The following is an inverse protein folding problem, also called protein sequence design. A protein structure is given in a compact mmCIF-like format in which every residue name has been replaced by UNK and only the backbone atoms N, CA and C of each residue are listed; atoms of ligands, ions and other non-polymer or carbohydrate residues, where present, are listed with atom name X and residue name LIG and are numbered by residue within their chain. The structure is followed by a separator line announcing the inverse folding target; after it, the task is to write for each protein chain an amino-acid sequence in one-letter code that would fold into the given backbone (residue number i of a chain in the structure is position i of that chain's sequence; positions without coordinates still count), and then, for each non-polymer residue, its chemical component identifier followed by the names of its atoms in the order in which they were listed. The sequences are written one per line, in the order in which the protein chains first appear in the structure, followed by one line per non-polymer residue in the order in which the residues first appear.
data_IF_149501623938
#
_entry.id   IF_149501623938
#
_cell.length_a   1.000
_cell.length_b   1.000
_cell.length_c   1.000
_cell.angle_alpha   90.00
_cell.angle_beta   90.00
_cell.angle_gamma   90.00
#
_symmetry.space_group_name_H-M   'P 1'
#
loop_
_entity.id
_entity.type
_entity.pdbx_description
1 polymer ?
#
# COMPACT_ATOMS: atom_id res chain seq x y z
N UNK A 1 -15.29 50.37 28.44
CA UNK A 1 -15.59 51.38 27.67
C UNK A 1 -13.99 51.81 26.71
N UNK A 2 -13.30 51.80 25.59
CA UNK A 2 -14.17 50.78 24.44
C UNK A 2 -13.05 50.44 23.72
N UNK A 3 -12.76 49.51 23.59
CA UNK A 3 -13.35 48.31 22.34
C UNK A 3 -12.16 48.81 21.18
N UNK A 4 -11.69 48.14 20.41
CA UNK A 4 -11.34 48.44 18.94
C UNK A 4 -10.91 46.85 18.33
N UNK A 5 -11.41 45.48 18.68
CA UNK A 5 -11.39 44.65 17.66
C UNK A 5 -11.54 44.78 16.49
N UNK A 6 -10.46 44.48 15.39
CA UNK A 6 -10.69 44.16 14.11
C UNK A 6 -10.41 43.29 13.49
N UNK A 7 -11.33 42.08 13.18
CA UNK A 7 -11.51 41.04 12.15
C UNK A 7 -11.84 41.27 11.30
N UNK A 8 -10.89 41.26 9.86
CA UNK A 8 -10.90 40.99 8.33
C UNK A 8 -10.50 39.53 8.05
N UNK A 9 -11.12 38.55 7.54
CA UNK A 9 -12.38 38.35 6.89
C UNK A 9 -11.88 37.88 5.31
N UNK A 10 -11.57 36.77 5.35
CA UNK A 10 -11.52 36.13 4.00
C UNK A 10 -12.57 35.64 3.16
N UNK A 11 -12.48 35.37 2.48
CA UNK A 11 -14.35 35.48 1.47
C UNK A 11 -13.80 33.94 0.85
N UNK A 12 -14.49 32.68 1.25
CA UNK A 12 -15.15 31.59 0.82
C UNK A 12 -16.26 31.95 -0.36
N UNK A 13 -15.14 31.76 -1.93
CA UNK A 13 -16.76 31.19 -2.82
C UNK A 13 -17.33 30.08 -2.79
N UNK A 14 -18.17 29.66 -3.12
CA UNK A 14 -18.08 27.87 -3.20
C UNK A 14 -18.52 27.96 -4.41
N UNK A 15 -18.24 26.84 -4.87
CA UNK A 15 -18.15 26.06 -6.18
C UNK A 15 -19.65 25.23 -6.34
N UNK A 16 -20.62 25.80 -6.95
CA UNK A 16 -21.95 25.02 -7.14
C UNK A 16 -22.04 24.04 -7.80
N UNK A 17 -21.94 22.66 -7.37
CA UNK A 17 -22.39 21.29 -7.60
C UNK A 17 -23.62 21.25 -8.15
N UNK A 18 -24.31 21.15 -9.41
CA UNK A 18 -25.29 20.80 -10.08
C UNK A 18 -26.19 19.88 -9.90
N UNK A 19 -27.28 19.53 -8.64
CA UNK A 19 -28.31 18.90 -8.62
C UNK A 19 -28.88 18.46 -9.99
N UNK A 20 -29.28 17.22 -10.33
CA UNK A 20 -30.47 17.06 -11.09
C UNK A 20 -31.23 15.79 -9.85
N UNK A 21 -32.38 16.51 -10.03
CA UNK A 21 -33.33 15.37 -8.75
C UNK A 21 -34.36 14.79 -9.77
N UNK A 22 -34.15 13.46 -10.11
CA UNK A 22 -35.62 12.83 -10.17
C UNK A 22 -36.53 11.91 -9.34
N UNK A 23 -37.25 12.29 -9.01
CA UNK A 23 -38.67 12.22 -8.31
C UNK A 23 -38.90 10.53 -7.96
N UNK A 24 -38.76 9.50 -7.01
CA UNK A 24 -39.63 8.35 -7.02
C UNK A 24 -40.75 8.48 -7.32
N UNK A 25 -41.05 6.92 -8.03
CA UNK A 25 -42.52 6.42 -8.40
C UNK A 25 -42.75 5.31 -7.41
N UNK A 26 -43.78 5.37 -6.65
CA UNK A 26 -44.44 4.18 -5.81
C UNK A 26 -44.77 3.28 -6.82
N UNK A 27 -44.58 2.20 -7.28
CA UNK A 27 -46.06 1.13 -8.37
C UNK A 27 -45.57 -0.34 -8.01
N UNK A 28 -46.12 -0.51 -6.99
CA UNK A 28 -46.58 -2.25 -6.65
C UNK A 28 -47.48 -2.84 -8.26
N UNK A 29 -46.70 -4.38 -8.79
CA UNK A 29 -47.42 -5.08 -9.36
C UNK A 29 -47.71 -6.11 -8.70
N UNK A 30 -48.61 -6.99 -8.00
CA UNK A 30 -49.43 -8.37 -7.63
C UNK A 30 -48.70 -9.36 -8.45
N UNK A 31 -48.41 -10.54 -7.37
CA UNK A 31 -48.41 -11.64 -7.57
C UNK A 31 -48.96 -12.23 -8.55
N UNK A 32 -48.51 -13.19 -9.06
CA UNK A 32 -48.82 -14.22 -10.18
C UNK A 32 -47.96 -15.36 -10.00
N UNK A 33 -47.03 -16.50 -9.60
CA UNK A 33 -47.15 -17.47 -9.48
C UNK A 33 -46.29 -18.60 -10.36
N UNK A 34 -45.46 -19.83 -9.54
CA UNK A 34 -44.88 -20.81 -10.17
C UNK A 34 -43.63 -20.74 -10.58
N UNK A 35 -42.51 -21.55 -10.07
CA UNK A 35 -42.53 -22.45 -8.81
C UNK A 35 -40.68 -22.48 -8.63
N UNK A 36 -40.92 -22.93 -7.49
CA UNK A 36 -39.79 -23.89 -7.03
C UNK A 36 -38.17 -23.54 -6.73
N UNK A 37 -37.71 -23.35 -5.16
CA UNK A 37 -36.10 -22.97 -5.10
C UNK A 37 -36.41 -21.56 -3.90
N UNK A 38 -37.15 -21.61 -2.94
CA UNK A 38 -37.03 -20.66 -1.68
C UNK A 38 -35.73 -21.41 -0.88
N UNK A 39 -34.60 -20.18 -0.98
CA UNK A 39 -33.58 -20.04 0.08
C UNK A 39 -34.45 -18.88 1.25
N UNK A 40 -34.81 -19.31 1.61
CA UNK A 40 -35.05 -18.70 3.12
C UNK A 40 -34.00 -18.91 3.72
N UNK A 41 -32.77 -18.05 3.00
CA UNK A 41 -31.86 -17.49 4.03
C UNK A 41 -32.59 -16.49 4.83
N UNK A 42 -32.82 -17.34 6.42
CA UNK A 42 -33.46 -16.66 7.85
C UNK A 42 -31.84 -15.68 7.80
N UNK A 43 -32.70 -14.14 7.83
CA UNK A 43 -32.62 -12.96 7.91
C UNK A 43 -32.20 -12.72 9.53
N UNK A 44 -31.62 -13.63 10.07
CA UNK A 44 -30.88 -12.46 11.28
C UNK A 44 -30.20 -11.96 11.23
N UNK A 45 -30.57 -10.38 11.52
CA UNK A 45 -29.93 -9.25 11.47
C UNK A 45 -28.85 -9.86 12.69
N UNK A 46 -27.63 -10.02 11.65
CA UNK A 46 -26.46 -10.74 13.09
C UNK A 46 -26.14 -9.22 13.59
N UNK A 47 -26.38 -9.34 15.31
CA UNK A 47 -25.49 -7.87 15.56
C UNK A 47 -24.01 -8.47 15.18
N UNK A 48 -23.62 -7.02 15.19
CA UNK A 48 -22.23 -6.55 14.59
C UNK A 48 -21.06 -7.44 15.20
N UNK A 49 -21.39 -7.60 16.57
CA UNK A 49 -20.77 -8.50 17.31
C UNK A 49 -20.03 -9.79 16.85
N UNK A 50 -21.24 -10.68 16.05
CA UNK A 50 -20.88 -11.87 15.35
C UNK A 50 -19.54 -12.11 14.17
N UNK A 51 -19.28 -10.63 13.56
CA UNK A 51 -18.27 -10.82 12.82
C UNK A 51 -17.26 -9.74 12.82
N UNK A 52 -16.84 -8.89 14.34
CA UNK A 52 -15.58 -8.85 14.78
C UNK A 52 -14.70 -9.79 14.49
N UNK A 53 -14.64 -11.03 15.09
CA UNK A 53 -14.03 -12.08 14.51
C UNK A 53 -14.30 -12.95 13.70
N UNK A 54 -12.96 -13.75 13.09
CA UNK A 54 -13.31 -14.78 11.81
C UNK A 54 -12.14 -16.06 12.08
N UNK A 55 -12.24 -16.74 11.74
CA UNK A 55 -11.23 -18.12 11.79
C UNK A 55 -10.52 -18.02 10.62
N UNK A 56 -9.50 -17.75 10.68
CA UNK A 56 -8.32 -18.21 9.63
C UNK A 56 -7.93 -19.81 9.18
N UNK A 57 -8.77 -20.16 7.82
CA UNK A 57 -8.47 -21.45 7.83
C UNK A 57 -7.56 -21.51 6.73
N UNK A 58 -6.83 -22.70 6.71
CA UNK A 58 -6.31 -23.65 5.44
C UNK A 58 -7.32 -23.18 3.99
N UNK A 59 -6.76 -23.14 3.01
CA UNK A 59 -7.54 -23.34 1.74
C UNK A 59 -8.71 -24.39 1.83
N UNK A 60 -9.59 -23.91 0.55
CA UNK A 60 -10.32 -25.29 -0.05
C UNK A 60 -10.10 -26.06 -0.41
N UNK A 61 -10.61 -27.46 -1.72
CA UNK A 61 -9.75 -28.35 -2.01
C UNK A 61 -9.66 -27.19 -3.63
N UNK A 62 -10.55 -26.42 -3.99
CA UNK A 62 -10.85 -25.26 -5.48
C UNK A 62 -10.32 -23.82 -5.08
N UNK A 63 -9.15 -23.67 -4.69
CA UNK A 63 -8.12 -22.54 -4.12
C UNK A 63 -6.75 -22.87 -4.66
N UNK A 64 -6.61 -23.05 -5.76
CA UNK A 64 -4.96 -23.16 -6.29
C UNK A 64 -4.36 -21.90 -6.44
N UNK A 65 -5.15 -20.59 -6.45
CA UNK A 65 -4.75 -19.60 -7.51
C UNK A 65 -3.53 -19.03 -5.53
N UNK A 66 -4.46 -18.97 -4.61
CA UNK A 66 -4.22 -18.55 -3.18
C UNK A 66 -2.94 -19.50 -2.58
N UNK A 67 -2.83 -20.89 -3.47
CA UNK A 67 -1.87 -21.36 -2.97
C UNK A 67 0.24 -20.68 -3.22
N UNK A 68 0.56 -20.81 -2.05
CA UNK A 68 1.66 -20.22 -2.10
C UNK A 68 1.61 -18.38 -1.89
N UNK A 69 0.40 -17.70 -2.10
CA UNK A 69 0.19 -16.83 -1.69
C UNK A 69 0.33 -15.77 -0.41
N UNK A 70 1.40 -14.81 -0.27
CA UNK A 70 1.46 -14.43 0.91
C UNK A 70 0.51 -13.26 1.69
N UNK A 71 -0.38 -12.74 0.92
CA UNK A 71 -0.65 -11.46 1.01
C UNK A 71 -2.34 -11.71 0.21
N UNK A 72 -2.74 -12.56 0.58
CA UNK A 72 -3.97 -13.16 -0.85
C UNK A 72 -4.76 -13.89 0.68
N UNK A 73 -5.90 -13.23 0.41
CA UNK A 73 -6.73 -14.26 1.18
C UNK A 73 -8.16 -14.18 0.64
N UNK A 74 -9.22 -15.03 0.82
CA UNK A 74 -10.72 -15.04 0.83
C UNK A 74 -11.81 -14.92 1.82
N UNK A 75 -13.12 -14.74 1.94
CA UNK A 75 -13.92 -14.45 2.57
C UNK A 75 -14.99 -14.63 2.59
N UNK A 76 -16.09 -14.53 3.40
CA UNK A 76 -17.28 -15.26 3.34
C UNK A 76 -17.82 -13.32 2.70
N UNK A 77 -18.82 -13.09 1.82
CA UNK A 77 -19.71 -11.95 1.52
C UNK A 77 -19.88 -11.38 2.64
N UNK A 78 -20.32 -12.10 3.58
CA UNK A 78 -21.35 -11.91 4.56
C UNK A 78 -20.49 -10.84 5.86
N UNK A 79 -19.55 -11.67 5.96
CA UNK A 79 -18.17 -11.20 7.04
C UNK A 79 -17.53 -9.59 6.27
N UNK A 80 -17.57 -9.61 4.87
CA UNK A 80 -16.77 -8.74 4.36
C UNK A 80 -17.52 -7.53 4.41
N UNK A 81 -19.17 -7.43 3.76
CA UNK A 81 -20.18 -6.83 4.36
C UNK A 81 -20.49 -6.19 5.38
N UNK A 82 -20.43 -6.69 6.35
CA UNK A 82 -19.87 -6.58 8.48
C UNK A 82 -19.30 -5.65 7.76
N UNK A 83 -18.10 -5.82 7.77
CA UNK A 83 -16.77 -3.89 7.59
C UNK A 83 -16.92 -3.48 6.85
N UNK A 84 -17.73 -3.62 5.83
CA UNK A 84 -17.71 -2.37 4.36
C UNK A 84 -16.62 -3.37 3.76
N UNK A 85 -16.08 -3.87 3.44
CA UNK A 85 -15.18 -4.33 2.55
C UNK A 85 -15.59 -4.91 1.31
N UNK A 86 -14.56 -5.34 0.46
CA UNK A 86 -14.98 -6.02 -0.83
C UNK A 86 -13.87 -6.69 -1.72
N UNK A 87 -13.68 -7.53 -2.46
CA UNK A 87 -12.62 -7.97 -2.79
C UNK A 87 -11.98 -7.38 -3.94
N UNK A 88 -10.97 -7.08 -3.73
CA UNK A 88 -9.34 -5.74 -4.25
C UNK A 88 -9.19 -5.07 -3.05
N UNK A 89 -9.49 -4.72 -2.03
CA UNK A 89 -9.18 -4.05 -0.58
C UNK A 89 -8.14 -4.85 0.14
N UNK A 90 -7.34 -4.17 1.60
CA UNK A 90 -7.09 -4.43 2.20
C UNK A 90 -7.35 -4.15 3.66
N UNK A 91 -7.57 -6.19 3.74
CA UNK A 91 -7.69 -5.78 5.48
C UNK A 91 -6.60 -6.15 6.45
N UNK A 92 -6.62 -5.59 8.14
CA UNK A 92 -6.00 -5.90 8.70
C UNK A 92 -6.46 -7.28 9.66
N UNK A 93 -5.60 -8.59 9.39
CA UNK A 93 -5.92 -10.14 10.77
C UNK A 93 -4.81 -9.54 11.59
N UNK A 94 -5.40 -9.56 12.74
CA UNK A 94 -4.93 -9.36 14.38
C UNK A 94 -5.22 -10.67 14.77
N UNK A 95 -4.10 -11.57 15.63
CA UNK A 95 -5.05 -12.47 16.33
C UNK A 95 -5.57 -12.14 17.68
N UNK A 96 -6.34 -13.39 17.95
CA UNK A 96 -7.02 -13.22 19.26
C UNK A 96 -6.17 -12.88 20.77
N UNK A 97 -4.94 -13.97 20.48
CA UNK A 97 -3.89 -14.37 21.25
C UNK A 97 -3.25 -13.43 21.92
N UNK A 98 -2.75 -12.92 21.01
CA UNK A 98 -1.44 -12.18 20.72
C UNK A 98 -1.95 -10.41 19.53
N UNK A 99 -2.09 -9.32 21.12
CA UNK A 99 -2.46 -8.44 19.24
C UNK A 99 -1.03 -7.85 18.69
N UNK A 100 -0.15 -8.10 19.09
CA UNK A 100 1.36 -7.86 18.44
C UNK A 100 1.46 -8.71 17.13
N UNK A 101 0.78 -9.98 17.00
CA UNK A 101 1.01 -10.84 15.82
C UNK A 101 -0.19 -10.20 14.90
N UNK A 102 -0.05 -9.55 13.80
CA UNK A 102 -1.09 -9.32 12.95
C UNK A 102 -0.48 -9.25 11.67
N UNK A 103 -1.36 -9.05 10.53
CA UNK A 103 -0.68 -8.90 9.11
C UNK A 103 -1.68 -8.13 7.84
N UNK A 104 -1.59 -7.38 7.39
CA UNK A 104 -2.38 -6.91 6.05
C UNK A 104 -2.20 -7.68 5.01
N UNK A 105 -3.56 -7.58 4.86
CA UNK A 105 -3.75 -8.64 3.29
C UNK A 105 -4.71 -8.18 2.25
N UNK A 106 -4.65 -8.93 1.50
CA UNK A 106 -5.60 -8.18 0.18
C UNK A 106 -6.89 -9.52 0.08
N UNK A 107 -7.96 -8.66 0.01
CA UNK A 107 -8.97 -10.07 -0.35
C UNK A 107 -8.85 -9.68 -1.67
N UNK A 108 -8.68 -11.13 -2.26
CA UNK A 108 -8.83 -11.74 -3.68
C UNK A 108 -9.80 -12.15 -4.35
N UNK A 109 -10.67 -12.87 -3.69
CA UNK A 109 -11.72 -13.54 -3.77
C UNK A 109 -13.22 -13.64 -2.38
N UNK A 110 -13.74 -13.32 -2.85
CA UNK A 110 -15.35 -13.41 -2.06
C UNK A 110 -15.98 -14.81 -2.33
N UNK A 111 -16.00 -15.41 -1.16
CA UNK A 111 -16.23 -16.45 -0.91
C UNK A 111 -17.25 -16.73 -0.37
N UNK A 112 -18.65 -17.60 -0.72
CA UNK A 112 -19.56 -18.02 0.44
C UNK A 112 -18.76 -19.70 1.16
N UNK A 113 -19.05 -19.14 2.76
CA UNK A 113 -18.32 -20.37 3.63
C UNK A 113 -19.40 -20.44 4.71
N UNK A 114 -19.46 -21.79 5.09
CA UNK A 114 -20.18 -22.44 6.38
C UNK A 114 -19.37 -22.92 7.05
N UNK A 115 -19.20 -22.58 8.28
CA UNK A 115 -20.01 -20.99 9.01
C UNK A 115 -19.05 -19.69 8.37
N UNK A 116 -19.77 -18.62 8.79
CA UNK A 116 -19.84 -17.36 7.70
C UNK A 116 -18.67 -16.54 8.35
N UNK A 117 -17.76 -16.90 9.41
CA UNK A 117 -17.05 -16.52 10.05
C UNK A 117 -15.38 -16.60 9.28
N UNK A 118 -15.16 -17.81 8.43
CA UNK A 118 -14.52 -18.32 7.47
C UNK A 118 -13.88 -17.30 6.88
N UNK A 119 -12.36 -17.01 7.33
CA UNK A 119 -11.81 -16.46 6.01
C UNK A 119 -10.52 -17.69 5.49
N UNK A 120 -10.19 -17.42 4.43
CA UNK A 120 -9.14 -18.67 3.76
C UNK A 120 -7.86 -17.81 3.56
N UNK A 121 -6.59 -18.71 3.70
CA UNK A 121 -5.72 -18.36 3.48
C UNK A 121 -4.38 -18.98 3.22
N UNK A 122 -3.35 -19.47 2.53
CA UNK A 122 -2.34 -19.79 1.75
C UNK A 122 -1.70 -20.48 3.40
N UNK A 123 -0.76 -21.61 3.35
CA UNK A 123 0.26 -21.58 3.87
C UNK A 123 1.36 -20.50 4.66
N UNK A 124 1.82 -19.79 3.22
CA UNK A 124 2.15 -18.78 3.27
C UNK A 124 1.61 -17.62 3.62
N UNK A 125 0.30 -17.13 3.64
CA UNK A 125 -0.19 -16.06 4.06
C UNK A 125 -0.57 -16.34 5.86
N UNK A 126 -1.01 -17.61 6.21
CA UNK A 126 -0.70 -17.63 7.69
C UNK A 126 0.44 -17.91 8.39
N UNK A 127 1.22 -18.18 7.82
CA UNK A 127 2.70 -17.89 8.70
C UNK A 127 2.61 -15.91 9.07
N UNK A 128 2.14 -15.39 8.23
CA UNK A 128 2.56 -14.30 8.37
C UNK A 128 1.77 -13.49 9.96
N UNK A 129 0.89 -14.25 10.42
CA UNK A 129 0.39 -14.12 12.25
C UNK A 129 1.15 -14.68 13.11
N UNK A 130 2.41 -15.63 12.71
CA UNK A 130 2.83 -16.45 13.44
C UNK A 130 4.24 -16.46 13.64
N UNK A 131 4.73 -15.09 13.76
CA UNK A 131 6.08 -14.67 13.61
C UNK A 131 6.74 -15.04 14.82
N UNK A 132 6.18 -14.92 15.83
CA UNK A 132 7.22 -15.33 17.17
C UNK A 132 7.25 -16.93 16.69
N UNK A 133 6.46 -17.66 16.40
CA UNK A 133 7.07 -19.12 16.09
C UNK A 133 8.47 -18.89 15.52
N UNK A 134 8.51 -17.91 14.68
CA UNK A 134 9.40 -17.91 13.55
C UNK A 134 10.99 -18.00 14.14
N UNK A 135 12.16 -18.65 14.37
CA UNK A 135 13.62 -17.95 14.55
C UNK A 135 13.88 -17.03 13.91
N UNK A 136 14.44 -15.71 14.81
CA UNK A 136 14.80 -14.77 13.80
C UNK A 136 15.61 -14.77 12.69
N UNK A 137 15.62 -14.51 11.68
CA UNK A 137 16.62 -14.21 11.09
C UNK A 137 17.76 -13.44 11.32
N UNK A 138 19.02 -13.91 10.85
CA UNK A 138 20.21 -12.80 11.13
C UNK A 138 20.42 -11.46 10.02
N UNK A 139 20.23 -10.65 11.08
CA UNK A 139 20.08 -9.02 10.36
C UNK A 139 21.69 -9.01 9.95
N UNK A 140 22.61 -9.76 9.66
CA UNK A 140 23.95 -9.81 9.80
C UNK A 140 24.18 -10.21 8.16
N UNK A 141 23.25 -10.54 7.24
CA UNK A 141 23.01 -10.57 5.83
C UNK A 141 22.38 -9.92 5.17
N UNK A 142 22.22 -9.00 3.96
CA UNK A 142 22.29 -8.46 2.99
C UNK A 142 21.11 -8.96 2.29
N UNK A 143 20.31 -9.80 2.74
CA UNK A 143 19.31 -10.76 1.99
C UNK A 143 18.11 -9.71 2.62
N UNK A 144 17.25 -9.88 1.27
CA UNK A 144 15.82 -9.84 1.03
C UNK A 144 15.21 -10.36 2.32
N UNK A 145 14.03 -9.23 3.07
CA UNK A 145 13.34 -9.91 3.58
C UNK A 145 12.58 -11.31 2.83
N UNK A 146 12.77 -12.35 3.14
CA UNK A 146 12.50 -13.75 2.48
C UNK A 146 11.67 -13.90 3.81
N UNK A 147 10.12 -15.01 3.37
CA UNK A 147 9.62 -15.11 3.96
C UNK A 147 10.04 -16.59 4.53
N UNK A 148 10.55 -16.51 5.41
CA UNK A 148 10.86 -17.79 6.59
C UNK A 148 10.58 -19.00 5.45
N UNK A 149 12.01 -19.54 6.04
CA UNK A 149 12.20 -20.73 5.40
C UNK A 149 11.69 -22.43 6.16
N UNK A 150 11.31 -21.88 7.13
CA UNK A 150 11.04 -22.75 8.57
C UNK A 150 9.26 -22.50 8.81
N UNK A 151 8.61 -22.95 8.62
CA UNK A 151 7.17 -23.12 9.73
C UNK A 151 6.98 -24.57 9.97
N UNK A 152 6.58 -24.71 11.58
CA UNK A 152 6.56 -26.12 11.82
C UNK A 152 4.58 -25.82 12.41
N UNK A 153 4.27 -24.64 11.98
CA UNK A 153 2.50 -24.95 11.99
C UNK A 153 1.84 -25.71 11.39
N UNK A 154 1.59 -26.84 11.72
CA UNK A 154 0.85 -27.74 10.67
C UNK A 154 -0.60 -27.36 10.80
N UNK A 155 -1.22 -27.05 9.21
CA UNK A 155 -2.89 -27.05 9.03
C UNK A 155 -3.45 -26.19 10.17
N UNK A 156 -3.40 -25.81 10.93
CA UNK A 156 -3.52 -24.82 12.26
C UNK A 156 -4.98 -23.83 11.23
N UNK A 157 -5.99 -23.49 12.33
CA UNK A 157 -6.69 -22.44 12.49
C UNK A 157 -6.43 -21.42 13.52
N UNK A 158 -6.38 -20.08 12.70
CA UNK A 158 -5.91 -19.16 13.84
C UNK A 158 -7.47 -18.08 14.06
N UNK A 159 -7.63 -17.65 15.32
CA UNK A 159 -8.76 -16.85 15.72
C UNK A 159 -8.45 -15.70 15.41
N UNK A 160 -9.06 -15.23 14.85
CA UNK A 160 -8.70 -13.71 14.57
C UNK A 160 -9.58 -12.19 14.64
N UNK A 161 -9.10 -11.07 14.78
CA UNK A 161 -9.95 -9.75 14.76
C UNK A 161 -9.23 -9.71 13.62
N UNK A 162 -10.97 -8.93 12.98
CA UNK A 162 -10.92 -8.65 11.38
C UNK A 162 -10.61 -6.72 11.81
N UNK A 163 -10.06 -6.20 11.35
CA UNK A 163 -9.71 -4.48 11.31
C UNK A 163 -9.65 -3.92 10.31
N UNK A 164 -10.58 -2.80 9.48
CA UNK A 164 -10.47 -1.91 8.37
C UNK A 164 -9.40 -0.72 8.51
N UNK A 165 -9.12 -0.67 9.88
CA UNK A 165 -7.87 0.46 9.48
C UNK A 165 -6.72 -0.34 9.38
N UNK A 166 -5.86 0.27 8.00
CA UNK A 166 -4.94 0.28 7.65
C UNK A 166 -3.72 1.47 7.66
N UNK A 167 -3.84 2.33 7.27
CA UNK A 167 -3.24 3.75 8.22
C UNK A 167 -4.30 4.17 9.34
N UNK A 168 -3.04 4.31 10.36
CA UNK A 168 -3.68 4.99 11.36
C UNK A 168 -3.47 6.64 11.39
N UNK A 169 -4.61 7.62 10.76
CA UNK A 169 -4.26 8.76 10.70
C UNK A 169 -4.11 9.68 11.78
N UNK A 170 -4.46 9.13 13.14
CA UNK A 170 -4.36 10.03 14.37
C UNK A 170 -2.84 10.42 14.77
N UNK A 171 -1.90 8.92 14.42
CA UNK A 171 -0.55 9.26 14.94
C UNK A 171 0.28 9.79 14.09
N UNK A 172 0.94 10.44 15.21
CA UNK A 172 2.45 11.00 14.72
C UNK A 172 3.89 9.87 14.01
N UNK A 173 4.43 10.19 12.97
CA UNK A 173 5.46 9.48 12.66
C UNK A 173 6.03 8.61 14.28
N UNK A 174 6.26 9.40 15.15
CA UNK A 174 7.13 9.19 15.90
C UNK A 174 6.43 7.75 17.18
N UNK A 175 5.03 8.25 16.94
CA UNK A 175 3.64 7.03 18.12
C UNK A 175 3.52 6.01 16.90
N UNK A 176 3.46 6.10 15.58
CA UNK A 176 3.39 5.04 14.30
C UNK A 176 4.69 4.09 14.91
N UNK A 177 6.19 4.58 14.79
CA UNK A 177 7.01 3.53 14.88
C UNK A 177 7.14 2.92 16.55
N UNK A 178 6.81 3.43 17.48
CA UNK A 178 6.96 3.39 18.81
C UNK A 178 5.94 2.25 18.65
N UNK A 179 5.08 2.27 18.33
CA UNK A 179 3.74 1.12 18.69
C UNK A 179 3.63 0.35 17.48
N UNK A 180 4.18 0.08 16.24
CA UNK A 180 4.22 -0.78 15.35
C UNK A 180 3.41 -0.32 14.62
N UNK A 181 2.93 0.54 13.69
CA UNK A 181 1.62 0.75 12.86
C UNK A 181 2.16 1.82 11.59
N UNK A 182 1.00 1.56 11.02
CA UNK A 182 1.47 2.11 9.97
C UNK A 182 0.49 3.43 9.13
N UNK A 183 1.19 4.47 9.12
CA UNK A 183 0.92 5.90 8.62
C UNK A 183 0.92 6.13 6.92
N UNK A 184 -0.15 7.05 6.63
CA UNK A 184 0.17 7.26 5.51
C UNK A 184 0.19 8.77 5.17
N UNK A 185 0.99 9.55 4.43
CA UNK A 185 1.13 10.88 4.21
C UNK A 185 0.82 11.35 2.67
N UNK A 186 0.26 12.29 2.39
CA UNK A 186 0.20 13.21 1.17
C UNK A 186 0.49 14.84 1.29
N UNK A 187 1.46 14.81 0.62
CA UNK A 187 1.66 16.37 0.11
C UNK A 187 1.41 16.74 -1.00
N UNK A 188 0.19 17.42 -0.91
CA UNK A 188 -0.57 17.53 -2.61
C UNK A 188 0.05 18.83 -2.58
N UNK A 189 0.49 19.06 -3.96
CA UNK A 189 1.30 20.57 -4.77
C UNK A 189 0.12 20.62 -5.90
N UNK A 190 -0.48 20.09 -6.30
CA UNK A 190 -1.49 20.50 -7.45
C UNK A 190 -0.58 19.93 -8.87
N UNK A 191 0.70 19.19 -8.74
CA UNK A 191 1.44 19.35 -9.95
C UNK A 191 1.34 17.66 -10.68
N UNK A 192 1.40 18.06 -11.92
CA UNK A 192 0.87 16.93 -12.88
C UNK A 192 2.46 15.76 -12.60
N UNK A 193 3.06 16.03 -12.14
CA UNK A 193 4.39 15.32 -11.37
C UNK A 193 4.15 14.40 -10.09
N UNK A 194 4.11 13.00 -9.73
CA UNK A 194 3.71 12.32 -8.68
C UNK A 194 5.04 11.41 -8.62
N UNK A 195 5.62 11.50 -6.77
CA UNK A 195 6.48 10.51 -6.92
C UNK A 195 5.60 9.87 -5.36
N UNK A 196 5.92 8.57 -5.48
CA UNK A 196 5.15 6.93 -5.00
C UNK A 196 6.41 6.53 -3.92
N UNK A 197 6.20 6.28 -2.53
CA UNK A 197 6.56 5.20 -1.92
C UNK A 197 5.49 4.32 -1.06
N UNK A 198 5.08 3.25 -1.33
CA UNK A 198 3.67 2.57 -1.08
C UNK A 198 4.35 1.57 0.23
N UNK A 199 5.21 1.34 0.15
CA UNK A 199 6.57 0.83 0.84
C UNK A 199 7.31 1.51 2.10
N UNK A 200 6.90 2.52 2.86
CA UNK A 200 8.16 3.46 3.47
C UNK A 200 8.50 2.85 4.68
N UNK A 201 8.78 3.58 5.84
CA UNK A 201 9.30 3.41 6.95
C UNK A 201 10.82 2.48 6.91
N UNK A 202 9.91 1.05 7.93
CA UNK A 202 11.07 0.14 7.98
C UNK A 202 9.95 -1.08 7.06
N UNK A 203 9.33 -0.84 6.07
CA UNK A 203 9.14 -1.81 5.04
C UNK A 203 9.82 -2.17 4.20
N UNK A 204 10.01 -1.05 3.45
CA UNK A 204 11.24 -0.72 2.61
C UNK A 204 12.25 0.57 2.99
N UNK A 205 13.48 0.36 3.63
CA UNK A 205 13.71 1.40 4.35
C UNK A 205 14.37 2.60 3.68
N UNK A 206 13.96 3.85 3.77
CA UNK A 206 14.36 4.87 3.08
C UNK A 206 13.32 5.22 1.72
N UNK A 207 12.48 4.45 1.07
CA UNK A 207 11.42 4.41 -0.20
C UNK A 207 10.80 6.00 0.41
N UNK A 208 10.41 5.96 1.36
CA UNK A 208 9.33 7.02 1.58
C UNK A 208 10.10 9.32 2.04
N UNK A 209 11.34 8.44 2.62
CA UNK A 209 12.37 9.46 2.40
C UNK A 209 12.87 9.79 1.27
N UNK A 210 13.37 9.14 0.27
CA UNK A 210 13.19 9.86 -1.17
C UNK A 210 12.34 10.11 -1.53
N UNK A 211 10.88 9.52 -1.74
CA UNK A 211 10.15 10.34 -2.37
C UNK A 211 9.50 11.39 -1.87
N UNK A 212 9.63 11.83 -0.64
CA UNK A 212 9.29 13.28 0.01
C UNK A 212 10.64 14.33 -0.30
N UNK A 213 11.87 13.93 -0.26
CA UNK A 213 12.95 14.69 -0.58
C UNK A 213 13.09 14.97 -2.27
N UNK A 214 12.51 13.94 -3.03
CA UNK A 214 12.63 14.26 -4.62
C UNK A 214 11.04 14.94 -4.63
N UNK A 215 10.12 15.18 -3.45
CA UNK A 215 8.92 15.68 -3.76
C UNK A 215 8.99 17.55 -3.54
N UNK A 216 9.52 17.70 -2.28
CA UNK A 216 10.23 18.94 -1.69
C UNK A 216 11.21 19.36 -3.35
N UNK A 217 12.35 19.22 -3.87
CA UNK A 217 13.65 19.23 -4.70
C UNK A 217 12.07 19.94 -6.07
N UNK A 218 11.28 18.96 -6.04
CA UNK A 218 10.80 19.06 -7.87
C UNK A 218 9.29 19.85 -7.31
N UNK A 219 9.28 20.65 -6.44
CA UNK A 219 7.85 21.03 -5.80
C UNK A 219 6.39 19.91 -6.44
N UNK A 220 6.57 18.91 -6.44
CA UNK A 220 5.80 17.49 -6.93
C UNK A 220 4.59 17.37 -5.84
N UNK A 221 3.75 16.57 -6.10
CA UNK A 221 2.98 15.89 -5.30
C UNK A 221 3.81 14.31 -4.43
N UNK A 222 3.85 14.61 -3.49
CA UNK A 222 3.72 13.13 -2.92
C UNK A 222 3.39 12.32 -1.86
N UNK A 223 3.23 10.88 -2.37
CA UNK A 223 2.28 10.05 -1.53
C UNK A 223 3.12 9.22 -0.91
N UNK A 224 3.47 8.66 0.23
CA UNK A 224 3.95 7.50 0.90
C UNK A 224 3.31 6.84 2.29
N UNK A 225 3.38 5.79 2.42
CA UNK A 225 3.01 5.15 3.63
C UNK A 225 4.23 4.82 4.20
N UNK A 226 4.69 4.68 5.78
CA UNK A 226 5.49 4.37 6.60
C UNK A 226 4.86 3.55 7.68
N UNK A 227 5.94 2.36 7.31
CA UNK A 227 5.04 1.40 8.52
C UNK A 227 6.14 0.54 9.06
N UNK A 228 6.03 0.43 10.66
CA UNK A 228 6.83 -0.05 11.38
C UNK A 228 5.97 -1.57 12.19
N UNK A 229 7.34 -2.55 12.18
CA UNK A 229 6.47 -3.54 12.87
C UNK A 229 6.96 -3.32 14.81
N UNK A 230 6.02 -4.23 15.83
CA UNK A 230 6.18 -3.86 16.96
C UNK A 230 7.64 -4.27 17.54
N UNK A 231 8.25 -3.84 18.43
CA UNK A 231 9.65 -3.55 18.53
C UNK A 231 10.42 -3.49 17.55
N UNK A 232 10.43 -2.82 16.65
CA UNK A 232 10.74 -2.72 15.50
C UNK A 232 11.21 -3.60 14.51
N UNK A 233 10.71 -4.62 14.90
CA UNK A 233 11.40 -5.48 13.59
C UNK A 233 10.18 -5.83 12.64
N UNK A 234 10.16 -7.07 11.84
CA UNK A 234 8.97 -7.66 11.12
C UNK A 234 7.96 -6.63 10.17
N UNK A 235 8.52 -5.12 10.17
CA UNK A 235 7.70 -4.55 9.25
C UNK A 235 6.90 -4.96 7.96
N UNK A 236 7.97 -5.50 6.78
CA UNK A 236 7.80 -5.61 5.84
C UNK A 236 7.20 -7.01 5.47
N UNK A 237 6.97 -7.83 7.00
CA UNK A 237 6.30 -9.38 6.80
C UNK A 237 4.63 -8.74 7.13
N UNK A 238 4.30 -7.41 8.38
CA UNK A 238 3.22 -7.38 8.66
C UNK A 238 2.51 -6.09 7.61
N UNK A 239 3.13 -5.40 6.76
CA UNK A 239 2.61 -4.06 6.24
C UNK A 239 3.09 -4.21 4.70
N UNK A 240 3.45 -5.34 4.14
CA UNK A 240 3.64 -5.35 2.66
C UNK A 240 2.84 -5.86 1.99
N UNK A 241 2.18 -5.27 1.16
CA UNK A 241 1.31 -6.00 -0.04
C UNK A 241 1.83 -5.40 -1.25
N UNK A 242 1.58 -6.60 -2.35
CA UNK A 242 2.33 -6.10 -3.87
C UNK A 242 1.70 -4.58 -4.20
N UNK A 243 2.61 -4.18 -4.98
CA UNK A 243 1.73 -2.43 -5.39
C UNK A 243 0.61 -2.63 -6.37
N UNK A 244 0.59 -3.93 -7.24
CA UNK A 244 -0.47 -4.19 -8.13
C UNK A 244 -1.72 -4.33 -7.56
N UNK A 245 -1.63 -5.01 -5.98
CA UNK A 245 -2.82 -5.17 -4.94
C UNK A 245 -3.26 -3.78 -4.49
N UNK A 246 -2.45 -2.63 -4.21
CA UNK A 246 -3.08 -1.69 -3.49
C UNK A 246 -4.62 -1.00 -3.99
N UNK A 247 -5.23 -0.54 -3.12
CA UNK A 247 -6.55 -0.24 -3.52
C UNK A 247 -6.73 1.12 -2.60
N UNK A 248 -6.87 2.12 -3.61
CA UNK A 248 -6.99 3.36 -3.25
C UNK A 248 -7.86 3.10 -1.74
N UNK A 249 -9.25 2.70 -2.26
CA UNK A 249 -10.04 2.61 -1.26
C UNK A 249 -9.73 2.44 0.37
N UNK A 250 -8.84 1.48 0.41
CA UNK A 250 -8.19 1.50 2.05
C UNK A 250 -6.76 2.48 2.34
N UNK A 251 -6.65 3.34 1.57
CA UNK A 251 -5.39 4.40 2.05
C UNK A 251 -6.15 5.88 1.89
N UNK A 252 -6.68 6.54 2.73
CA UNK A 252 -7.74 7.63 2.94
C UNK A 252 -6.84 8.31 2.11
N UNK A 253 -5.79 8.73 2.03
CA UNK A 253 -4.80 10.02 1.49
C UNK A 253 -5.05 9.53 0.17
N UNK A 254 -4.76 8.39 -0.55
CA UNK A 254 -4.27 8.14 -1.86
C UNK A 254 -5.41 8.05 -2.43
N UNK A 255 -7.10 7.64 -1.77
CA UNK A 255 -8.06 7.91 -2.84
C UNK A 255 -8.35 9.24 -2.69
N UNK A 256 -7.95 10.11 -2.42
CA UNK A 256 -8.13 12.03 -2.34
C UNK A 256 -7.42 12.25 -3.67
N UNK A 257 -6.52 11.72 -4.40
CA UNK A 257 -5.52 11.78 -5.32
C UNK A 257 -6.23 10.62 -6.74
N UNK A 258 -6.82 9.35 -6.24
CA UNK A 258 -6.96 8.44 -7.11
C UNK A 258 -7.50 8.37 -8.74
N UNK A 259 -8.57 9.71 -8.30
CA UNK A 259 -9.63 10.38 -9.92
C UNK A 259 -8.23 11.06 -10.24
N UNK A 260 -6.95 11.43 -9.75
CA UNK A 260 -6.62 12.60 -10.68
C UNK A 260 -5.95 11.83 -12.08
N UNK A 261 -5.43 12.59 -12.88
CA UNK A 261 -4.82 12.10 -14.10
C UNK A 261 -2.98 12.78 -14.03
N UNK A 262 -2.03 11.88 -13.65
CA UNK A 262 -1.10 12.55 -13.78
C UNK A 262 -0.24 12.18 -14.82
N UNK A 263 0.46 13.40 -15.27
CA UNK A 263 1.46 13.09 -16.14
C UNK A 263 2.73 11.88 -16.11
N UNK A 264 3.20 12.35 -14.84
CA UNK A 264 4.39 11.22 -14.62
C UNK A 264 3.93 10.89 -13.63
N UNK A 265 4.12 9.19 -13.07
CA UNK A 265 4.26 8.98 -11.11
C UNK A 265 5.39 7.87 -11.47
N UNK A 266 6.68 8.68 -10.31
CA UNK A 266 7.78 7.86 -9.75
C UNK A 266 7.55 7.10 -8.83
N UNK A 267 7.81 6.08 -8.62
CA UNK A 267 7.68 4.49 -7.49
C UNK A 267 9.34 4.04 -7.21
N UNK A 268 9.15 4.55 -5.63
CA UNK A 268 10.33 4.43 -5.18
C UNK A 268 10.11 3.11 -4.68
N UNK A 269 11.24 2.25 -5.05
CA UNK A 269 10.51 0.53 -4.87
C UNK A 269 12.21 -0.14 -4.25
N UNK A 270 12.10 -0.74 -3.17
CA UNK A 270 12.89 -1.74 -2.39
C UNK A 270 13.03 -3.14 -3.04
N UNK A 271 13.73 -3.23 -3.63
CA UNK A 271 14.37 -4.96 -4.17
C UNK A 271 15.56 -5.34 -3.40
N UNK A 272 15.64 -6.84 -3.94
CA UNK A 272 16.74 -7.93 -3.36
C UNK A 272 18.09 -7.71 -3.76
N UNK A 273 17.67 -7.74 -5.35
CA UNK A 273 18.61 -7.70 -6.06
C UNK A 273 19.85 -6.47 -6.02
N UNK A 274 21.12 -6.32 -6.21
CA UNK A 274 21.88 -5.65 -5.72
C UNK A 274 22.20 -4.42 -6.89
N UNK A 275 22.06 -3.01 -6.80
CA UNK A 275 22.03 -1.96 -7.60
C UNK A 275 20.64 -0.91 -7.85
N UNK A 276 20.69 -0.26 -8.71
CA UNK A 276 19.89 1.08 -8.55
C UNK A 276 19.56 0.55 -9.88
N UNK A 277 17.87 0.31 -10.54
CA UNK A 277 17.23 -0.24 -12.01
C UNK A 277 16.23 0.89 -11.95
N UNK A 278 16.60 1.87 -13.49
CA UNK A 278 15.64 2.58 -14.01
C UNK A 278 14.62 2.06 -14.87
N UNK A 279 13.30 1.34 -14.36
CA UNK A 279 12.24 0.71 -15.27
C UNK A 279 11.13 2.12 -15.70
N UNK A 280 10.23 1.15 -15.57
CA UNK A 280 8.56 2.12 -15.74
C UNK A 280 8.31 2.13 -17.69
N UNK A 281 7.24 2.90 -17.22
CA UNK A 281 6.77 2.94 -18.90
C UNK A 281 6.86 4.37 -19.77
N UNK A 282 7.63 5.31 -18.95
CA UNK A 282 8.24 6.06 -19.29
C UNK A 282 9.46 6.10 -20.65
N UNK A 283 8.98 7.25 -21.62
CA UNK A 283 9.88 6.80 -22.92
C UNK A 283 11.74 6.30 -22.46
N UNK A 284 12.65 6.38 -23.63
CA UNK A 284 13.73 5.81 -23.08
C UNK A 284 14.75 6.50 -22.90
N UNK A 285 14.40 8.03 -23.23
CA UNK A 285 15.01 9.39 -23.85
C UNK A 285 14.82 9.78 -21.90
N UNK A 286 13.41 9.65 -21.33
CA UNK A 286 13.54 10.32 -19.77
C UNK A 286 14.06 9.20 -18.90
N UNK A 287 14.02 7.65 -19.21
CA UNK A 287 14.34 6.70 -18.39
C UNK A 287 16.21 7.11 -18.54
N UNK A 288 16.80 6.88 -19.53
CA UNK A 288 17.93 7.75 -19.65
C UNK A 288 18.40 9.32 -18.70
N UNK A 289 17.57 10.14 -19.06
CA UNK A 289 18.12 11.68 -17.83
C UNK A 289 17.76 11.12 -16.94
N UNK A 290 16.76 10.52 -15.96
CA UNK A 290 16.96 9.99 -14.63
C UNK A 290 17.69 9.57 -13.89
N UNK A 291 18.39 8.25 -14.92
CA UNK A 291 19.42 7.13 -14.55
C UNK A 291 20.68 8.33 -14.45
N UNK A 292 21.04 8.85 -15.73
CA UNK A 292 22.10 9.90 -15.72
C UNK A 292 22.32 11.01 -14.53
N UNK A 293 21.40 11.44 -14.31
CA UNK A 293 20.84 12.46 -13.78
C UNK A 293 21.64 11.58 -11.80
N UNK A 294 20.76 10.25 -11.48
CA UNK A 294 21.08 9.93 -10.51
C UNK A 294 22.78 9.77 -10.06
N UNK A 295 23.25 8.85 -11.61
CA UNK A 295 24.98 8.71 -11.77
C UNK A 295 25.60 10.02 -11.74
N UNK A 296 24.88 10.98 -12.18
CA UNK A 296 25.56 12.03 -11.84
C UNK A 296 25.41 12.94 -10.28
N UNK A 297 24.60 12.59 -9.59
CA UNK A 297 24.97 12.53 -8.13
C UNK A 297 25.27 11.80 -7.40
N UNK A 298 25.60 10.46 -7.47
CA UNK A 298 26.37 9.30 -6.73
C UNK A 298 27.72 9.66 -6.78
N UNK A 299 28.40 9.40 -5.72
CA UNK A 299 30.00 9.56 -5.82
C UNK A 299 30.22 8.88 -7.00
N UNK A 300 31.94 9.04 -7.14
CA UNK A 300 32.34 7.97 -8.08
C UNK A 300 32.50 6.63 -7.68
N UNK A 301 32.53 6.50 -6.33
CA UNK A 301 33.16 4.82 -6.32
C UNK A 301 31.37 3.82 -5.82
N UNK A 302 30.52 4.87 -5.95
CA UNK A 302 29.28 4.09 -5.81
C UNK A 302 29.16 3.14 -6.83
N UNK A 303 28.06 2.21 -6.64
CA UNK A 303 27.32 1.69 -7.55
C UNK A 303 26.29 2.58 -8.48
N UNK A 304 26.46 1.98 -9.94
CA UNK A 304 25.63 2.52 -10.98
C UNK A 304 24.56 2.16 -11.30
N UNK A 305 23.68 3.33 -11.21
CA UNK A 305 22.53 3.28 -11.66
C UNK A 305 21.96 3.28 -13.34
N UNK A 306 21.28 1.93 -14.12
CA UNK A 306 21.21 1.04 -14.84
C UNK A 306 19.94 1.34 -15.66
N UNK A 307 19.40 1.12 -16.49
CA UNK A 307 18.17 0.89 -17.15
C UNK A 307 17.86 -0.68 -17.18
N UNK A 308 16.36 -0.55 -16.91
CA UNK A 308 15.85 -2.23 -17.13
C UNK A 308 16.09 -2.29 -19.17
N UNK A 309 16.35 -3.71 -19.30
CA UNK A 309 16.02 -4.00 -20.44
C UNK A 309 15.30 -4.25 -21.08
N UNK A 310 13.84 -3.22 -20.87
CA UNK A 310 12.42 -3.34 -21.06
C UNK A 310 11.88 -4.57 -20.31
N UNK A 311 10.56 -4.10 -19.92
CA UNK A 311 9.83 -4.91 -19.29
C UNK A 311 9.32 -4.52 -17.82
N UNK A 312 10.11 -4.07 -16.92
CA UNK A 312 10.44 -3.92 -15.24
C UNK A 312 9.85 -2.54 -14.97
N UNK A 313 9.05 -2.60 -13.85
CA UNK A 313 8.04 -1.55 -13.96
C UNK A 313 6.78 -1.41 -14.77
N UNK A 314 6.50 -1.86 -15.62
CA UNK A 314 5.11 -1.61 -16.82
C UNK A 314 4.38 -2.54 -16.97
N UNK A 315 3.93 -3.45 -15.89
CA UNK A 315 2.61 -4.12 -15.69
C UNK A 315 1.75 -2.92 -15.21
N UNK A 316 0.70 -2.93 -16.17
CA UNK A 316 -0.68 -1.98 -15.93
C UNK A 316 -1.28 -1.69 -14.35
N UNK A 317 -1.37 -3.14 -13.60
CA UNK A 317 -1.73 -3.29 -12.46
C UNK A 317 -0.71 -2.67 -11.66
N UNK A 318 0.09 -2.35 -11.38
CA UNK A 318 1.06 -1.49 -10.43
C UNK A 318 -0.01 -0.31 -10.05
N UNK A 319 -0.10 0.35 -8.58
CA UNK A 319 -0.36 1.53 -8.72
C UNK A 319 0.22 2.60 -9.35
N UNK A 320 1.58 2.59 -9.73
CA UNK A 320 1.72 4.04 -10.26
C UNK A 320 1.62 3.83 -11.61
N UNK A 321 0.88 2.82 -12.05
CA UNK A 321 0.74 2.50 -14.01
C UNK A 321 -0.78 3.11 -14.17
N UNK A 322 -1.60 2.70 -12.60
CA UNK A 322 -3.20 3.12 -13.08
C UNK A 322 -3.04 4.88 -12.49
N UNK A 323 -1.86 5.68 -11.63
CA UNK A 323 -2.27 6.81 -11.71
C UNK A 323 -1.74 7.89 -12.29
N UNK A 324 -0.70 7.20 -13.28
CA UNK A 324 -0.29 8.35 -14.09
C UNK A 324 -0.34 7.90 -15.57
N UNK A 325 -0.01 8.61 -16.55
CA UNK A 325 -0.17 8.16 -18.08
C UNK A 325 1.51 7.54 -18.40
N UNK A 326 2.34 8.28 -17.63
CA UNK A 326 4.09 7.38 -17.86
C UNK A 326 4.54 7.66 -16.56
N UNK A 327 5.66 6.51 -15.95
CA UNK A 327 5.95 6.50 -15.31
C UNK A 327 7.18 5.54 -15.23
N UNK A 328 8.45 6.54 -14.10
CA UNK A 328 9.49 6.12 -13.71
C UNK A 328 9.36 4.85 -12.57
N UNK A 329 9.96 3.55 -12.68
CA UNK A 329 10.09 2.19 -11.62
C UNK A 329 11.13 2.58 -11.52
N UNK A 330 12.08 2.66 -9.81
CA UNK A 330 13.03 2.71 -9.64
C UNK A 330 13.13 1.91 -8.45
N UNK A 331 13.66 0.58 -9.16
CA UNK A 331 14.49 -0.24 -8.14
C UNK A 331 15.53 -0.37 -7.78
N UNK A 332 15.84 -0.75 -6.27
CA UNK A 332 17.26 -0.58 -5.63
C UNK A 332 17.24 -1.02 -4.15
N UNK A 333 18.61 -1.66 -4.17
CA UNK A 333 18.88 -3.02 -3.44
C UNK A 333 19.50 -1.82 -1.66
N UNK A 334 18.70 -2.74 -0.68
CA UNK A 334 19.00 -2.15 0.53
C UNK A 334 20.22 -1.16 1.04
N UNK A 335 21.39 -1.61 0.25
CA UNK A 335 22.55 -0.96 0.58
C UNK A 335 22.60 0.07 -0.27
N UNK A 336 22.05 0.09 -1.32
CA UNK A 336 22.14 1.82 -2.11
C UNK A 336 21.13 2.73 -1.41
N UNK A 337 20.00 2.11 -0.80
CA UNK A 337 19.37 3.04 -0.44
C UNK A 337 19.90 3.72 1.04
N UNK A 338 20.48 2.52 1.77
CA UNK A 338 20.84 2.87 3.31
C UNK A 338 22.26 3.88 3.00
N UNK A 339 22.98 3.94 1.91
CA UNK A 339 24.16 4.48 1.85
C UNK A 339 24.26 5.81 1.19
N UNK A 340 22.83 5.83 0.01
CA UNK A 340 22.69 6.87 -0.86
C UNK A 340 21.24 7.53 -0.98
N UNK A 341 20.39 7.54 -0.52
CA UNK A 341 19.09 7.57 -0.63
C UNK A 341 19.18 8.95 -1.34
N UNK A 342 19.41 10.63 -0.55
CA UNK A 342 19.89 11.46 -0.86
C UNK A 342 20.42 12.04 -2.17
N UNK A 343 21.13 10.98 -2.48
CA UNK A 343 21.92 11.47 -3.58
C UNK A 343 21.35 10.88 -4.92
N UNK A 344 20.55 9.58 -4.47
CA UNK A 344 19.29 8.81 -5.51
C UNK A 344 18.38 9.87 -6.16
N UNK A 345 17.26 10.36 -4.87
CA UNK A 345 16.44 11.20 -4.92
C UNK A 345 16.81 12.53 -5.36
N UNK A 346 17.70 13.34 -5.04
CA UNK A 346 18.02 14.31 -5.58
C UNK A 346 17.98 13.96 -7.23
N UNK A 347 18.96 13.28 -7.68
CA UNK A 347 19.27 12.71 -9.06
C UNK A 347 17.82 12.57 -9.81
N UNK A 348 17.09 12.13 -9.39
CA UNK A 348 15.74 11.56 -9.44
C UNK A 348 15.38 12.99 -10.15
N UNK A 349 15.11 13.84 -9.02
CA UNK A 349 14.15 15.07 -9.27
C UNK A 349 14.94 15.92 -10.01
N UNK A 350 16.62 15.97 -10.07
CA UNK A 350 17.21 16.71 -11.16
C UNK A 350 17.17 16.00 -12.67
N UNK A 351 16.60 15.12 -13.06
CA UNK A 351 16.20 14.50 -13.81
C UNK A 351 14.92 14.54 -14.89
N UNK A 352 13.72 14.85 -13.74
CA UNK A 352 12.72 15.08 -14.26
C UNK A 352 11.93 17.11 -13.76
N UNK A 353 12.70 17.57 -13.37
CA UNK A 353 12.75 19.33 -13.33
C UNK A 353 13.97 20.00 -13.61
N UNK A 354 13.93 21.19 -14.76
CA UNK A 354 15.07 21.65 -14.68
C UNK A 354 15.32 23.00 -13.69
N UNK A 355 14.57 23.30 -12.69
CA UNK A 355 14.76 23.53 -11.46
C UNK A 355 16.35 23.68 -10.26
N UNK A 356 15.70 22.07 -10.46
CA UNK A 356 16.69 21.44 -9.29
C UNK A 356 18.19 20.71 -10.28
N UNK A 357 19.19 21.85 -9.69
CA UNK A 357 20.18 21.50 -9.84
C UNK A 357 21.50 20.97 -9.26
N UNK A 358 21.99 19.91 -10.08
CA UNK A 358 23.13 19.35 -9.09
C UNK A 358 24.22 19.71 -9.06
N UNK A 359 25.12 19.80 -7.72
CA UNK A 359 25.92 20.16 -7.27
C UNK A 359 27.48 19.19 -8.04
N UNK A 360 28.33 19.65 -7.60
CA UNK A 360 29.60 18.88 -8.36
C UNK A 360 29.73 18.01 -7.85
N UNK A 361 29.78 16.31 -8.46
CA UNK A 361 30.38 15.14 -8.03
C UNK A 361 30.90 14.84 -6.77
N UNK A 362 30.97 14.65 -5.78
CA UNK A 362 31.74 14.14 -4.88
C UNK A 362 32.75 12.97 -5.21
N UNK A 363 34.15 12.78 -5.01
CA UNK A 363 35.15 12.30 -5.00
C UNK A 363 35.23 11.36 -3.44
N UNK A 364 35.25 10.41 -3.70
CA UNK A 364 35.32 9.46 -2.77
C UNK A 364 36.83 9.44 -2.38
#
# INVERSE_FOLDING_TARGET
MTDDTNETGRIDTPKLTRRSALTAAVGTPALLGLAVGSYEAATRVSDGDEFETGILCPLADNQPSLEGEKTAISADPRLLSAHGLSAGQQVRLVRNDNDDEFAIYTIVEERPENPSDIIRGGTAARKRLDLASVEPTDPGNDDCPELLQAYTGDDEEIDVTVSTTIPNPDLSEDEAREQGELIERLDDRGSDLLFLAPHGGAVQPKTDQQAEHAGELAEATCWRTKGWGPNGVNAFHRWHVPTSELSPSSYPELETIADEEFELAVDFSGVCETGIVVGGTADRARREAVRDSINDALPTCSVTATLADDESGTNQELLSNRLAAETIYLAQSYDARRAYWEEISLGVAAGLSDDVVLMQRHSC
#
